data_IF_546195597154
#
_entry.id   IF_546195597154
#
_cell.length_a   1.000
_cell.length_b   1.000
_cell.length_c   1.000
_cell.angle_alpha   90.00
_cell.angle_beta   90.00
_cell.angle_gamma   90.00
#
_symmetry.space_group_name_H-M   'P 1'
#
loop_
_entity.id
_entity.type
_entity.pdbx_description
1 polymer ?
#
# COMPACT_ATOMS: atom_id res chain seq x y z
N UNK A 1 2.03 22.06 -5.74
CA UNK A 1 3.14 21.18 -5.99
C UNK A 1 4.07 21.04 -4.53
N UNK A 2 3.67 20.14 -3.71
CA UNK A 2 4.79 20.08 -2.49
C UNK A 2 6.69 20.28 -2.51
N UNK A 3 7.66 21.03 -1.21
CA UNK A 3 8.80 20.78 -1.89
C UNK A 3 9.05 19.56 -2.50
N UNK A 4 8.86 18.79 -1.79
CA UNK A 4 9.08 17.12 -1.92
C UNK A 4 8.50 16.28 -3.70
N UNK A 5 7.33 16.86 -4.14
CA UNK A 5 7.65 17.04 -5.53
C UNK A 5 7.86 17.59 -6.44
N UNK A 6 8.24 19.06 -5.84
CA UNK A 6 9.30 19.91 -6.80
C UNK A 6 10.94 18.99 -7.14
N UNK A 7 11.34 18.46 -5.87
CA UNK A 7 12.31 18.11 -6.18
C UNK A 7 12.44 16.55 -6.95
N UNK A 8 11.35 16.20 -6.13
CA UNK A 8 11.83 14.46 -7.63
C UNK A 8 11.05 14.75 -8.94
N UNK A 9 10.73 15.71 -9.33
CA UNK A 9 10.58 16.47 -10.81
C UNK A 9 12.05 17.03 -11.08
N UNK A 10 12.38 17.48 -10.66
CA UNK A 10 14.17 17.39 -10.90
C UNK A 10 15.29 16.63 -10.86
N UNK A 11 14.94 16.09 -10.04
CA UNK A 11 16.11 14.53 -9.80
C UNK A 11 15.70 13.64 -11.01
N UNK A 12 14.35 13.27 -11.32
CA UNK A 12 14.10 12.74 -12.59
C UNK A 12 14.50 13.25 -13.82
N UNK A 13 14.60 14.55 -14.16
CA UNK A 13 15.41 14.78 -15.36
C UNK A 13 16.56 14.44 -15.39
N UNK A 14 17.75 14.29 -14.52
CA UNK A 14 19.09 13.85 -14.61
C UNK A 14 19.31 12.43 -14.09
N UNK A 15 18.81 11.48 -13.99
CA UNK A 15 18.80 10.12 -13.41
C UNK A 15 17.18 9.32 -14.14
N UNK A 16 17.41 8.66 -15.08
CA UNK A 16 16.39 7.95 -16.01
C UNK A 16 15.91 7.24 -15.27
N UNK A 17 16.41 6.04 -14.31
CA UNK A 17 16.22 4.66 -13.55
C UNK A 17 15.41 5.52 -12.11
N UNK A 18 15.53 6.20 -11.84
CA UNK A 18 14.57 7.09 -10.89
C UNK A 18 12.95 7.18 -11.61
N UNK A 19 13.02 7.73 -11.88
CA UNK A 19 11.38 7.67 -12.72
C UNK A 19 10.93 6.53 -12.67
N UNK A 20 11.37 5.23 -13.25
CA UNK A 20 10.77 3.81 -13.07
C UNK A 20 11.01 3.70 -11.13
N UNK A 21 11.95 4.12 -10.17
CA UNK A 21 12.02 3.17 -8.86
C UNK A 21 10.79 4.48 -8.46
N UNK A 22 10.30 5.57 -8.64
CA UNK A 22 9.69 6.25 -8.29
C UNK A 22 7.91 5.64 -8.37
N UNK A 23 7.71 5.93 -10.20
CA UNK A 23 6.66 4.92 -10.41
C UNK A 23 6.13 3.33 -9.93
N UNK A 24 7.19 2.83 -9.02
CA UNK A 24 7.17 1.24 -8.51
C UNK A 24 6.91 2.10 -6.87
N UNK A 25 7.59 2.70 -6.64
CA UNK A 25 7.10 3.28 -4.96
C UNK A 25 5.77 3.73 -4.79
N UNK A 26 5.23 4.20 -6.11
CA UNK A 26 3.99 4.85 -6.39
C UNK A 26 2.84 4.02 -5.94
N UNK A 27 3.47 2.96 -6.85
CA UNK A 27 1.99 1.85 -6.81
C UNK A 27 1.85 1.06 -5.58
N UNK A 28 3.22 0.80 -5.07
CA UNK A 28 3.24 0.39 -3.61
C UNK A 28 2.34 1.48 -2.53
N UNK A 29 2.77 2.34 -2.66
CA UNK A 29 1.64 3.19 -1.84
C UNK A 29 0.37 3.78 -1.93
N UNK A 30 -0.30 3.42 -3.01
CA UNK A 30 -1.88 3.29 -3.39
C UNK A 30 -2.25 2.03 -2.66
N UNK A 31 -1.56 0.76 -3.11
CA UNK A 31 -2.08 -0.54 -2.08
C UNK A 31 -1.39 -0.41 -0.69
N UNK A 32 -0.97 0.45 -0.09
CA UNK A 32 -0.79 0.26 1.79
C UNK A 32 -1.97 1.39 1.71
N UNK A 33 -2.64 2.59 0.89
CA UNK A 33 -2.91 3.11 1.12
C UNK A 33 -4.62 2.73 0.96
N UNK A 34 -4.80 1.95 0.52
CA UNK A 34 -6.08 1.44 0.44
C UNK A 34 -6.34 0.24 1.40
N UNK A 35 -5.40 -0.60 1.55
CA UNK A 35 -5.24 -1.51 3.19
C UNK A 35 -5.62 -0.26 4.32
N UNK A 36 -4.74 0.82 4.64
CA UNK A 36 -5.40 1.76 5.22
C UNK A 36 -6.64 1.86 5.30
N UNK A 37 -7.31 2.50 4.35
CA UNK A 37 -8.64 2.96 4.28
C UNK A 37 -10.18 1.72 4.68
N UNK A 38 -9.45 0.90 4.25
CA UNK A 38 -10.34 -0.39 4.56
C UNK A 38 -10.33 -0.74 5.77
N UNK A 39 -8.78 -0.71 6.65
CA UNK A 39 -8.82 -1.06 8.33
C UNK A 39 -9.73 0.43 8.95
N UNK A 40 -9.43 1.03 8.54
CA UNK A 40 -9.97 2.92 8.75
C UNK A 40 -11.91 2.70 8.82
N UNK A 41 -11.85 2.12 7.62
CA UNK A 41 -13.63 2.31 7.79
C UNK A 41 -14.23 1.12 8.92
N UNK A 42 -13.16 0.00 8.99
CA UNK A 42 -13.74 -1.03 9.66
C UNK A 42 -13.47 -0.15 11.06
N UNK A 43 -13.12 0.27 11.65
CA UNK A 43 -13.01 1.21 12.85
C UNK A 43 -11.70 0.31 13.72
N UNK A 44 -10.46 -0.34 13.16
CA UNK A 44 -9.59 -1.03 13.84
C UNK A 44 -8.12 -0.77 13.97
N UNK A 45 -7.99 -0.67 15.32
CA UNK A 45 -6.29 -0.51 15.06
C UNK A 45 -5.41 -1.89 14.38
N UNK A 46 -4.31 -1.25 13.49
CA UNK A 46 -3.73 -2.17 12.86
C UNK A 46 -3.54 -3.49 14.01
N UNK A 47 -2.96 -3.83 15.04
CA UNK A 47 -3.10 -4.90 15.65
C UNK A 47 -4.67 -5.92 15.69
N UNK A 48 -5.93 -5.13 15.87
CA UNK A 48 -7.09 -5.73 15.60
C UNK A 48 -7.27 -6.29 14.22
N UNK A 49 -6.88 -5.41 13.20
CA UNK A 49 -6.95 -5.89 11.98
C UNK A 49 -6.30 -6.84 11.64
N UNK A 50 -4.88 -6.71 12.21
CA UNK A 50 -4.00 -7.88 11.89
C UNK A 50 -4.74 -9.41 12.63
N UNK A 51 -5.17 -8.95 13.62
CA UNK A 51 -5.54 -10.78 14.29
C UNK A 51 -6.87 -10.73 13.76
N UNK A 52 -7.89 -10.23 12.83
CA UNK A 52 -8.89 -10.45 11.85
C UNK A 52 -8.64 -10.89 11.30
N UNK A 53 -7.22 -10.64 10.23
CA UNK A 53 -6.93 -11.36 8.74
C UNK A 53 -6.19 -12.60 9.43
N UNK A 54 -5.83 -12.76 10.49
CA UNK A 54 -4.57 -13.94 11.04
C UNK A 54 -3.38 -13.66 10.24
N UNK A 55 -2.22 -12.44 10.94
CA UNK A 55 -1.54 -12.16 10.64
C UNK A 55 -0.52 -11.65 11.65
N UNK A 56 0.80 -11.72 11.97
CA UNK A 56 1.19 -10.65 13.00
C UNK A 56 1.02 -9.11 12.71
N UNK A 57 1.04 -8.35 13.60
CA UNK A 57 0.43 -7.21 13.44
C UNK A 57 2.07 -6.28 12.57
N UNK A 58 2.89 -6.39 13.03
CA UNK A 58 4.49 -6.28 11.97
C UNK A 58 3.91 -6.06 10.58
N UNK A 59 3.33 -7.40 10.19
CA UNK A 59 3.19 -7.32 9.07
C UNK A 59 2.31 -6.58 8.17
N UNK A 60 0.54 -6.04 9.42
CA UNK A 60 0.10 -5.17 8.66
C UNK A 60 0.55 -3.94 8.56
N UNK A 61 1.85 -3.36 9.28
CA UNK A 61 2.42 -1.87 9.68
C UNK A 61 3.36 -2.05 8.07
N UNK A 62 3.85 -3.10 8.01
CA UNK A 62 4.85 -3.36 6.52
C UNK A 62 3.72 -3.02 5.07
N UNK A 63 2.59 -3.29 5.12
CA UNK A 63 1.81 -3.34 4.18
C UNK A 63 1.55 -2.05 4.22
N UNK A 64 1.04 -1.12 5.34
CA UNK A 64 0.71 -0.09 5.63
C UNK A 64 1.61 1.11 5.23
N UNK A 65 2.44 0.91 4.90
CA UNK A 65 4.11 1.63 4.84
C UNK A 65 4.42 1.22 3.42
N UNK A 66 3.91 0.60 2.57
CA UNK A 66 3.97 0.47 1.16
C UNK A 66 5.47 -0.53 1.08
N UNK A 67 6.01 -0.71 2.17
CA UNK A 67 7.03 -1.65 2.40
C UNK A 67 7.23 -2.80 1.96
N UNK A 68 7.72 -3.00 0.76
CA UNK A 68 7.62 -4.33 -0.03
C UNK A 68 6.91 -5.03 -0.66
N UNK A 69 6.66 -5.59 -1.85
CA UNK A 69 5.67 -5.96 -2.81
C UNK A 69 3.97 -7.33 -2.21
N UNK A 70 3.41 -6.46 -1.82
CA UNK A 70 2.01 -7.11 -1.73
C UNK A 70 2.40 -7.62 -2.56
N UNK A 71 1.75 -9.30 -2.21
CA UNK A 71 1.22 -9.84 -3.07
C UNK A 71 -0.25 -10.30 -3.54
N UNK A 72 -0.96 -10.63 -4.78
CA UNK A 72 -2.50 -10.82 -4.55
C UNK A 72 -3.16 -11.75 -3.63
N UNK A 73 -2.17 -12.70 -3.05
CA UNK A 73 -2.18 -14.11 -1.99
C UNK A 73 -2.97 -13.15 -0.72
N UNK A 74 -1.90 -11.70 -0.63
CA UNK A 74 -1.98 -11.75 0.20
C UNK A 74 -3.51 -10.45 0.27
N UNK A 75 -3.78 -9.43 -0.14
CA UNK A 75 -4.83 -8.48 -0.39
C UNK A 75 -5.84 -9.81 -0.57
N UNK A 76 -5.82 -10.62 -0.81
CA UNK A 76 -7.39 -11.60 -0.92
C UNK A 76 -7.15 -11.51 0.17
N UNK A 77 -6.38 -12.52 1.21
CA UNK A 77 -6.52 -12.49 2.28
C UNK A 77 -7.02 -11.28 3.45
N UNK A 78 -6.49 -10.41 2.74
CA UNK A 78 -7.36 -9.05 3.35
C UNK A 78 -8.22 -8.75 2.80
N UNK A 79 -8.79 -8.89 2.36
CA UNK A 79 -10.71 -8.60 1.35
C UNK A 79 -11.43 -10.12 1.86
N UNK A 80 -10.66 -11.22 2.59
CA UNK A 80 -11.58 -12.09 2.88
C UNK A 80 -11.59 -11.52 4.93
N UNK A 81 -10.48 -11.14 5.23
CA UNK A 81 -10.69 -11.45 6.79
C UNK A 81 -11.47 -9.51 7.09
N UNK A 82 -11.44 -8.50 6.14
CA UNK A 82 -12.67 -7.40 5.72
C UNK A 82 -14.08 -8.20 5.83
N UNK A 83 -14.85 -9.30 5.17
CA UNK A 83 -15.95 -9.61 4.74
C UNK A 83 -15.88 -8.46 3.74
N UNK A 84 -14.93 -8.35 2.47
CA UNK A 84 -15.21 -7.72 1.22
C UNK A 84 -14.64 -8.38 -0.12
N UNK A 85 -14.71 -7.50 -1.55
CA UNK A 85 -14.54 -8.39 -2.34
C UNK A 85 -13.44 -7.80 -2.67
N UNK A 86 -12.22 -8.60 -3.68
CA UNK A 86 -11.20 -8.13 -4.26
C UNK A 86 -11.58 -7.74 -5.40
N UNK A 87 -11.41 -6.48 -6.19
CA UNK A 87 -11.77 -5.85 -7.63
C UNK A 87 -10.48 -5.34 -7.83
N UNK A 88 -10.07 -6.53 -9.03
CA UNK A 88 -9.06 -5.86 -9.90
C UNK A 88 -9.15 -5.37 -11.48
N UNK A 89 -9.12 -4.21 -11.72
CA UNK A 89 -9.27 -3.44 -13.34
C UNK A 89 -8.14 -3.41 -13.91
N UNK A 90 -7.81 -2.75 -15.04
CA UNK A 90 -6.65 -2.33 -16.16
C UNK A 90 -7.87 -1.02 -16.28
N UNK A 91 -6.82 0.11 -16.19
CA UNK A 91 -7.61 1.65 -16.68
C UNK A 91 -6.08 2.04 -17.64
#
# INVERSE_FOLDING_TARGET
MTETENLINDLSKTHPNLKDKIAHYDEQLSYAFAIIDLRKELGLTQQQFADRIGVPQPTIARWETGHGNITIKNLQKIADGAHKQLVIGFK
#
